data_IF_079128599195
#
_entry.id   IF_079128599195
#
_cell.length_a   1.000
_cell.length_b   1.000
_cell.length_c   1.000
_cell.angle_alpha   90.00
_cell.angle_beta   90.00
_cell.angle_gamma   90.00
#
_symmetry.space_group_name_H-M   'P 1'
#
loop_
_entity.id
_entity.type
_entity.pdbx_description
1 polymer ?
#
# COMPACT_ATOMS: atom_id res chain seq x y z
N UNK A 1 21.56 -8.50 -30.37
CA UNK A 1 20.78 -7.99 -29.33
C UNK A 1 19.34 -8.42 -28.98
N UNK A 2 19.24 -10.09 -28.40
CA UNK A 2 17.69 -10.40 -27.75
C UNK A 2 16.95 -9.09 -27.68
N UNK A 3 15.91 -9.28 -28.61
CA UNK A 3 14.73 -8.27 -28.33
C UNK A 3 14.07 -8.57 -27.34
N UNK A 4 14.03 -7.70 -26.09
CA UNK A 4 13.92 -7.79 -24.70
C UNK A 4 12.20 -7.52 -24.67
N UNK A 5 11.42 -8.52 -24.09
CA UNK A 5 10.35 -8.73 -24.07
C UNK A 5 9.54 -7.67 -23.41
N UNK A 6 8.62 -7.12 -24.07
CA UNK A 6 8.17 -5.90 -23.39
C UNK A 6 6.77 -6.49 -22.72
N UNK A 7 6.64 -5.54 -21.21
CA UNK A 7 5.71 -5.85 -20.57
C UNK A 7 4.64 -4.14 -20.51
N UNK A 8 3.41 -4.37 -20.49
CA UNK A 8 2.98 -3.02 -20.25
C UNK A 8 2.20 -2.78 -18.43
N UNK A 9 2.31 -2.04 -18.15
CA UNK A 9 2.57 -1.41 -16.95
C UNK A 9 1.14 -0.36 -16.54
N UNK A 10 0.08 -1.06 -16.14
CA UNK A 10 -1.30 -0.17 -15.67
C UNK A 10 -1.53 0.49 -14.51
N UNK A 11 -0.77 -0.13 -13.18
CA UNK A 11 -1.02 0.75 -11.96
C UNK A 11 -0.51 2.46 -12.31
N UNK A 12 -1.68 2.69 -11.25
CA UNK A 12 -1.11 4.41 -11.08
C UNK A 12 0.45 4.48 -10.59
N UNK A 13 0.51 5.69 -11.13
CA UNK A 13 2.11 6.50 -10.29
C UNK A 13 1.78 7.07 -8.53
N UNK A 14 2.96 6.76 -8.45
CA UNK A 14 3.96 6.16 -8.24
C UNK A 14 4.30 4.57 -8.86
N UNK A 15 3.38 3.95 -8.38
CA UNK A 15 4.16 2.65 -8.43
C UNK A 15 4.28 1.90 -10.01
N UNK A 16 3.63 2.61 -10.57
CA UNK A 16 3.96 2.28 -12.44
C UNK A 16 5.19 2.69 -12.73
N UNK A 17 6.28 3.48 -12.38
CA UNK A 17 7.40 3.67 -12.07
C UNK A 17 8.21 2.60 -11.34
N UNK A 18 8.16 2.61 -9.56
CA UNK A 18 8.66 1.51 -8.91
C UNK A 18 8.74 0.14 -9.96
N UNK A 19 7.69 -0.37 -10.62
CA UNK A 19 7.49 -1.11 -11.29
C UNK A 19 7.94 -1.65 -12.68
N UNK A 20 8.21 -0.51 -12.96
CA UNK A 20 9.32 -0.32 -14.49
C UNK A 20 10.65 -0.55 -13.91
N UNK A 21 11.25 -0.12 -12.90
CA UNK A 21 12.62 0.03 -12.28
C UNK A 21 12.76 -1.20 -12.12
N UNK A 22 12.19 -1.90 -11.39
CA UNK A 22 12.36 -3.78 -11.08
C UNK A 22 12.35 -4.52 -12.88
N UNK A 23 10.91 -4.17 -13.37
CA UNK A 23 11.11 -4.83 -14.65
C UNK A 23 12.73 -4.20 -15.31
N UNK A 24 12.95 -3.11 -15.94
CA UNK A 24 14.01 -3.39 -16.06
C UNK A 24 15.13 -4.11 -15.79
N UNK A 25 15.53 -4.32 -14.38
CA UNK A 25 16.61 -4.81 -13.63
C UNK A 25 16.97 -5.96 -13.81
N UNK A 26 14.80 -6.46 -14.50
CA UNK A 26 15.21 -8.46 -14.78
C UNK A 26 15.40 -8.31 -15.97
N UNK A 27 15.42 -7.54 -17.10
CA UNK A 27 15.91 -7.64 -18.62
C UNK A 27 14.56 -7.17 -19.61
N UNK A 28 13.43 -6.53 -18.61
CA UNK A 28 12.02 -6.55 -19.44
C UNK A 28 12.15 -5.08 -20.19
N UNK A 29 10.92 -5.11 -20.90
CA UNK A 29 11.45 -3.35 -21.92
C UNK A 29 9.80 -3.11 -21.38
N UNK A 30 9.59 -2.33 -19.83
CA UNK A 30 8.62 -2.28 -19.54
C UNK A 30 7.75 -0.93 -20.62
N UNK A 31 6.73 -0.63 -20.87
CA UNK A 31 5.52 0.18 -21.59
C UNK A 31 4.84 0.81 -20.13
N UNK A 32 4.82 2.14 -19.55
CA UNK A 32 3.89 2.58 -18.71
C UNK A 32 2.69 3.03 -19.42
N UNK A 33 1.82 2.77 -19.17
CA UNK A 33 0.32 3.21 -19.30
C UNK A 33 -0.66 2.79 -18.04
N UNK A 34 -0.54 3.98 -16.87
CA UNK A 34 -1.48 3.88 -16.25
C UNK A 34 -3.03 4.68 -16.45
N UNK A 35 -3.67 3.36 -16.12
CA UNK A 35 -5.01 3.20 -16.08
C UNK A 35 -5.78 4.18 -14.99
N UNK A 36 -5.03 4.53 -13.97
CA UNK A 36 -5.89 5.00 -12.75
C UNK A 36 -4.84 5.84 -12.03
N UNK A 37 -5.80 6.94 -11.49
CA UNK A 37 -5.11 8.10 -10.95
C UNK A 37 -6.15 7.84 -9.27
N UNK A 38 -5.05 8.15 -8.73
CA UNK A 38 -5.36 8.29 -7.09
C UNK A 38 -5.45 9.04 -6.62
N UNK A 39 -7.18 9.99 -5.87
CA UNK A 39 -6.63 11.24 -5.66
C UNK A 39 -7.68 11.11 -4.25
N UNK A 40 -6.91 11.67 -3.16
CA UNK A 40 -7.85 11.88 -1.80
C UNK A 40 -8.79 12.38 -2.02
N UNK A 41 -9.69 12.19 -1.61
CA UNK A 41 -11.07 12.86 -1.07
C UNK A 41 -11.73 13.18 0.47
N UNK A 42 -11.65 14.55 0.70
CA UNK A 42 -12.00 14.86 2.20
C UNK A 42 -13.08 13.95 2.59
N UNK A 43 -12.18 13.56 4.04
CA UNK A 43 -12.94 12.80 4.88
C UNK A 43 -12.99 13.24 6.20
N UNK A 44 -14.18 13.16 7.27
CA UNK A 44 -14.14 13.24 8.52
C UNK A 44 -14.04 12.01 9.47
N UNK A 45 -12.83 12.39 9.46
CA UNK A 45 -12.16 10.61 10.37
C UNK A 45 -12.64 10.82 12.18
N UNK A 46 -12.83 9.82 12.92
CA UNK A 46 -13.12 9.95 14.34
C UNK A 46 -11.58 10.69 14.93
N UNK A 47 -11.55 10.53 15.84
CA UNK A 47 -10.63 11.00 17.15
C UNK A 47 -9.47 9.56 17.41
N UNK A 48 -7.86 10.31 16.88
CA UNK A 48 -7.43 8.78 16.96
C UNK A 48 -8.04 8.33 18.00
N UNK A 49 -8.19 8.28 19.62
CA UNK A 49 -8.10 7.96 20.38
C UNK A 49 -9.36 6.89 20.69
N UNK A 50 -10.19 7.23 19.60
CA UNK A 50 -11.58 6.58 19.44
C UNK A 50 -11.44 5.44 18.95
N UNK A 51 -10.76 5.28 18.26
CA UNK A 51 -10.03 3.97 17.01
C UNK A 51 -8.97 3.22 17.59
N UNK A 52 -9.80 1.75 17.90
CA UNK A 52 -9.16 0.70 18.13
C UNK A 52 -7.96 0.43 17.09
N UNK A 53 -8.08 0.33 15.62
CA UNK A 53 -7.27 0.07 14.78
C UNK A 53 -7.19 0.31 13.39
N UNK A 54 -6.53 0.80 12.57
CA UNK A 54 -6.71 0.76 10.97
C UNK A 54 -6.37 -0.71 10.44
N UNK A 55 -7.78 -0.32 9.29
CA UNK A 55 -7.03 -1.77 8.36
C UNK A 55 -6.82 -1.05 6.86
N UNK A 56 -5.53 -1.55 6.38
CA UNK A 56 -5.22 -0.56 5.43
C UNK A 56 -5.07 -1.70 4.10
N UNK A 57 -5.79 -1.85 3.24
CA UNK A 57 -6.20 -2.72 2.17
C UNK A 57 -4.59 -2.27 1.30
N UNK A 58 -4.27 -0.88 0.84
CA UNK A 58 -3.29 -0.71 0.36
C UNK A 58 -2.16 0.37 0.71
N UNK A 59 -1.29 0.56 0.04
CA UNK A 59 -0.39 1.61 0.41
C UNK A 59 -0.37 3.06 0.37
N UNK A 60 -1.82 3.20 -0.69
CA UNK A 60 -2.12 4.25 -1.22
C UNK A 60 -3.76 5.24 0.72
N UNK A 61 -3.57 3.85 0.91
CA UNK A 61 -4.75 4.15 2.60
C UNK A 61 -3.76 5.24 3.08
N UNK A 62 -2.48 4.51 3.05
CA UNK A 62 -1.50 4.57 4.36
C UNK A 62 -1.23 6.10 3.82
N UNK A 63 -0.93 6.19 3.10
CA UNK A 63 -0.50 7.78 2.49
C UNK A 63 -1.78 8.89 2.65
N UNK A 64 -3.34 8.67 2.89
CA UNK A 64 -3.93 9.53 3.17
C UNK A 64 -3.96 9.28 4.77
N UNK A 65 -3.38 9.20 5.41
CA UNK A 65 -3.83 8.95 6.93
C UNK A 65 -2.77 9.94 7.57
N UNK A 66 -3.86 10.74 8.14
CA UNK A 66 -2.57 11.90 9.03
C UNK A 66 -1.81 11.67 10.01
N UNK A 67 -0.92 12.22 10.56
CA UNK A 67 0.18 11.96 11.55
C UNK A 67 -0.20 11.69 12.74
N UNK A 68 -1.57 12.20 13.14
CA UNK A 68 -1.95 11.92 14.51
C UNK A 68 -2.27 10.54 14.48
N UNK A 69 -2.77 9.76 13.79
CA UNK A 69 -2.93 8.54 13.51
C UNK A 69 -2.16 7.58 13.68
N UNK A 70 -0.70 7.95 13.87
CA UNK A 70 0.56 7.13 13.48
C UNK A 70 1.05 6.34 15.01
N UNK A 71 0.04 6.77 15.96
CA UNK A 71 -0.13 5.50 17.32
C UNK A 71 -1.05 5.12 17.23
N UNK A 72 -2.04 4.94 16.51
CA UNK A 72 -3.16 3.96 16.51
C UNK A 72 -2.61 2.23 15.38
N UNK A 73 -2.79 1.23 16.09
CA UNK A 73 -2.67 0.22 15.29
C UNK A 73 -2.76 -0.11 14.24
N UNK A 74 -1.81 -0.26 12.97
CA UNK A 74 -2.49 -0.89 11.72
C UNK A 74 -2.25 -1.70 11.30
N UNK A 75 -3.00 -2.52 10.68
CA UNK A 75 -3.15 -3.86 10.53
C UNK A 75 -3.39 -3.48 8.78
N UNK A 76 -2.01 -3.89 7.69
CA UNK A 76 -1.70 -4.00 6.34
C UNK A 76 -2.15 -5.04 5.64
N UNK A 77 -2.80 -4.88 4.87
CA UNK A 77 -3.07 -6.32 3.58
C UNK A 77 -1.64 -7.33 3.18
N UNK A 78 -0.41 -6.49 3.18
CA UNK A 78 0.67 -6.89 3.05
C UNK A 78 1.92 -6.43 2.91
N UNK A 79 3.04 -6.86 3.13
CA UNK A 79 4.17 -6.54 3.43
C UNK A 79 4.80 -5.34 2.55
N UNK A 80 4.55 -5.01 1.52
CA UNK A 80 4.51 -3.58 0.73
C UNK A 80 3.66 -2.61 1.43
N UNK A 81 2.66 -2.77 1.91
CA UNK A 81 2.02 -2.13 2.73
C UNK A 81 2.07 -1.50 4.21
N UNK A 82 2.97 -2.32 5.23
CA UNK A 82 3.24 -2.26 6.69
C UNK A 82 4.68 -1.69 5.83
N UNK A 83 5.08 -2.02 5.12
CA UNK A 83 6.50 -1.34 4.95
C UNK A 83 6.44 0.29 4.73
N UNK A 84 5.38 0.73 4.05
CA UNK A 84 5.20 1.82 3.96
C UNK A 84 4.65 2.49 5.08
N UNK A 85 3.51 1.76 5.66
CA UNK A 85 3.23 2.38 7.11
C UNK A 85 4.55 2.79 8.16
N UNK A 86 5.59 1.74 7.82
CA UNK A 86 6.22 2.12 9.15
C UNK A 86 7.44 3.30 8.71
N UNK A 87 7.80 3.26 7.31
CA UNK A 87 8.20 4.45 6.62
C UNK A 87 7.74 5.90 7.11
N UNK A 88 6.35 5.62 7.12
CA UNK A 88 5.58 6.73 7.79
C UNK A 88 5.80 7.23 9.06
N UNK A 89 6.34 6.14 9.96
CA UNK A 89 6.53 6.62 11.67
C UNK A 89 5.06 5.89 12.94
N UNK A 90 4.27 5.01 11.46
CA UNK A 90 3.30 4.08 12.24
C UNK A 90 4.08 3.06 13.41
N UNK A 91 3.73 3.27 14.14
CA UNK A 91 4.54 2.55 15.64
C UNK A 91 3.95 1.19 15.74
N UNK A 92 3.23 0.97 15.44
CA UNK A 92 2.77 -0.66 15.86
C UNK A 92 1.97 -0.75 14.05
N UNK A 93 2.62 -1.98 13.71
CA UNK A 93 2.16 -2.24 12.56
C UNK A 93 2.24 -3.70 12.39
N UNK A 94 0.89 -4.40 11.68
CA UNK A 94 0.92 -6.09 11.38
C UNK A 94 1.14 -6.06 10.10
N UNK A 95 1.36 -7.00 9.54
CA UNK A 95 0.84 -7.69 7.74
C UNK A 95 0.25 -8.79 7.67
N UNK A 96 -0.83 -9.32 7.19
CA UNK A 96 -1.73 -10.03 6.97
C UNK A 96 -0.64 -10.99 5.96
N UNK A 97 -0.13 -10.70 5.18
CA UNK A 97 0.96 -11.38 4.24
C UNK A 97 0.16 -11.97 2.97
N UNK A 98 -0.93 -11.16 2.92
CA UNK A 98 -1.72 -11.99 1.72
C UNK A 98 -3.06 -11.42 1.01
N UNK A 99 -4.04 -11.40 1.01
CA UNK A 99 -5.39 -10.99 0.76
C UNK A 99 -6.36 -10.21 1.40
N UNK A 100 -7.35 -9.98 0.85
CA UNK A 100 -8.66 -9.17 2.01
C UNK A 100 -9.39 -9.95 3.28
N UNK A 101 -9.20 -10.95 3.00
CA UNK A 101 -9.49 -12.36 3.39
C UNK A 101 -8.16 -12.75 4.70
N UNK A 102 -7.38 -12.65 4.55
CA UNK A 102 -6.07 -12.78 5.77
C UNK A 102 -6.29 -11.89 6.65
N UNK A 103 -5.95 -10.49 5.75
CA UNK A 103 -6.56 -9.26 6.48
C UNK A 103 -7.77 -9.20 7.34
N UNK A 104 -8.67 -9.86 7.10
CA UNK A 104 -9.74 -9.92 7.91
C UNK A 104 -9.25 -11.00 9.27
N UNK A 105 -9.16 -12.23 9.06
CA UNK A 105 -8.74 -13.28 10.16
C UNK A 105 -7.15 -12.48 10.70
N UNK A 106 -6.67 -11.72 10.80
CA UNK A 106 -5.31 -10.96 11.50
C UNK A 106 -6.89 -10.31 12.14
N UNK A 107 -7.48 -9.12 11.73
CA UNK A 107 -8.21 -8.71 12.15
C UNK A 107 -8.79 -9.14 13.50
N UNK A 108 -9.88 -10.38 13.79
CA UNK A 108 -10.70 -11.02 14.40
C UNK A 108 -9.62 -11.50 15.02
N UNK A 109 -8.32 -11.46 15.08
CA UNK A 109 -7.29 -12.48 16.00
C UNK A 109 -6.77 -11.32 17.10
N UNK A 110 -6.63 -10.08 16.42
CA UNK A 110 -6.22 -9.32 17.51
C UNK A 110 -7.17 -8.35 18.16
N UNK A 111 -8.14 -7.96 17.31
CA UNK A 111 -9.05 -6.81 17.95
C UNK A 111 -10.51 -7.48 18.57
#
# INVERSE_FOLDING_TARGET
>A
MADARAVLVTRPEPEARETARRLRALGYRPVLAPMLTVTLVPARLPRPEAVQAIVAGSMNAVRALPAAYRRVPLLAVGDATAAAARARGFRTVRSAAGDARDLAALASRLL
#
